data_IF_514717483041
#
_entry.id   IF_514717483041
#
_cell.length_a   1.000
_cell.length_b   1.000
_cell.length_c   1.000
_cell.angle_alpha   90.00
_cell.angle_beta   90.00
_cell.angle_gamma   90.00
#
_symmetry.space_group_name_H-M   'P 1'
#
loop_
_entity.id
_entity.type
_entity.pdbx_description
1 polymer ?
#
# COMPACT_ATOMS: atom_id res chain seq x y z
N UNK A 1 -7.82 18.26 16.66
CA UNK A 1 -8.40 16.42 16.01
C UNK A 1 -6.91 16.17 15.91
N UNK A 2 -6.49 15.12 16.54
CA UNK A 2 -5.00 14.16 15.55
C UNK A 2 -5.21 13.23 14.63
N UNK A 3 -4.46 13.43 13.20
CA UNK A 3 -5.11 13.00 12.21
C UNK A 3 -3.95 11.34 12.73
N UNK A 4 -4.84 10.26 13.17
CA UNK A 4 -3.90 9.21 13.39
C UNK A 4 -3.44 8.48 12.49
N UNK A 5 -2.58 8.42 11.31
CA UNK A 5 -2.57 7.71 9.80
C UNK A 5 -1.84 6.47 10.02
N UNK A 6 -2.61 5.58 9.66
CA UNK A 6 -1.81 4.30 9.53
C UNK A 6 -1.83 4.09 8.46
N UNK A 7 0.01 3.38 8.46
CA UNK A 7 0.78 3.16 7.25
C UNK A 7 0.82 1.03 6.92
N UNK A 8 1.18 0.90 5.96
CA UNK A 8 0.85 -0.48 5.99
C UNK A 8 1.96 -0.92 5.09
N UNK A 9 2.94 -2.23 5.91
CA UNK A 9 4.13 -2.30 4.77
C UNK A 9 3.89 -3.41 4.20
N UNK A 10 4.40 -2.87 2.98
CA UNK A 10 4.05 -4.26 2.06
C UNK A 10 5.47 -4.50 1.01
N UNK A 11 5.53 -5.94 1.21
CA UNK A 11 7.26 -6.67 0.32
C UNK A 11 7.15 -5.88 -0.78
N UNK A 12 8.44 -5.03 -1.36
CA UNK A 12 8.60 -4.64 -2.31
C UNK A 12 9.48 -5.74 -3.42
N UNK A 13 9.25 -6.08 -4.84
CA UNK A 13 10.06 -6.88 -5.40
C UNK A 13 11.20 -6.32 -5.70
N UNK A 14 12.19 -7.28 -5.83
CA UNK A 14 13.64 -7.36 -6.03
C UNK A 14 14.35 -6.82 -4.89
N UNK A 15 13.82 -6.09 -3.68
CA UNK A 15 14.25 -5.36 -2.73
C UNK A 15 14.96 -6.63 -0.97
N UNK A 16 15.03 -7.80 -1.52
CA UNK A 16 15.53 -8.63 -0.96
C UNK A 16 15.00 -8.67 0.44
N UNK A 17 13.49 -8.81 0.56
CA UNK A 17 12.37 -8.76 1.52
C UNK A 17 12.84 -7.70 1.89
N UNK A 18 12.88 -6.06 1.82
CA UNK A 18 12.75 -4.87 2.38
C UNK A 18 11.24 -4.85 2.01
N UNK A 19 10.67 -3.78 2.94
CA UNK A 19 9.10 -2.96 2.79
C UNK A 19 9.23 -2.06 2.36
N UNK A 20 7.98 -1.43 2.29
CA UNK A 20 8.01 0.18 1.85
C UNK A 20 6.85 0.30 2.45
N UNK A 21 6.58 1.45 3.36
CA UNK A 21 5.32 1.83 4.10
C UNK A 21 4.61 2.79 3.34
N UNK A 22 3.46 2.35 3.11
CA UNK A 22 1.94 3.18 2.31
C UNK A 22 1.56 3.41 3.53
N UNK A 23 1.01 4.58 2.88
CA UNK A 23 -0.42 5.36 3.53
C UNK A 23 -1.60 4.75 2.39
N UNK A 24 -2.76 3.76 2.76
CA UNK A 24 -3.86 3.08 2.52
C UNK A 24 -4.88 4.01 1.19
N UNK A 25 -4.75 5.37 1.88
CA UNK A 25 -5.51 6.52 1.62
C UNK A 25 -5.07 7.35 0.52
N UNK A 26 -3.53 6.82 -0.11
CA UNK A 26 -3.02 7.64 -0.60
C UNK A 26 -2.69 6.18 -2.49
N UNK A 27 -3.54 5.13 -1.79
CA UNK A 27 -3.67 4.17 -3.51
C UNK A 27 -4.52 4.69 -4.17
N UNK A 28 -3.53 4.71 -5.35
CA UNK A 28 -5.65 4.90 -6.69
C UNK A 28 -5.75 3.91 -7.64
N UNK A 29 -4.37 2.97 -7.77
CA UNK A 29 -5.03 1.33 -7.63
C UNK A 29 -3.29 0.32 -8.07
N UNK A 30 -4.19 -1.14 -7.96
CA UNK A 30 -3.66 -1.78 -7.85
C UNK A 30 -3.91 -2.42 -9.52
N UNK A 31 -2.57 -2.56 -10.00
CA UNK A 31 -2.71 -3.44 -11.53
C UNK A 31 -1.48 -4.81 -11.21
N UNK A 32 -2.10 -5.87 -11.79
CA UNK A 32 -1.76 -7.22 -12.04
C UNK A 32 -0.31 -7.07 -12.55
N UNK A 33 0.55 -7.24 -12.59
CA UNK A 33 1.74 -7.35 -13.42
C UNK A 33 2.23 -8.89 -13.23
N UNK A 34 1.41 -9.83 -13.14
CA UNK A 34 1.66 -11.36 -13.18
C UNK A 34 2.04 -12.20 -12.11
N UNK A 35 2.50 -13.54 -12.39
CA UNK A 35 3.12 -14.64 -11.31
C UNK A 35 3.26 -13.72 -10.27
N UNK A 36 2.52 -13.22 -9.39
CA UNK A 36 2.79 -13.05 -8.05
C UNK A 36 3.51 -11.56 -7.64
N UNK A 37 3.16 -11.07 -8.65
CA UNK A 37 3.55 -9.45 -8.73
C UNK A 37 2.71 -8.54 -9.22
N UNK A 38 2.70 -7.12 -8.42
CA UNK A 38 1.62 -6.27 -8.14
C UNK A 38 1.87 -4.65 -8.17
N UNK A 39 1.85 -3.89 -9.32
CA UNK A 39 2.02 -2.26 -9.52
C UNK A 39 1.41 -1.45 -8.40
N UNK A 40 1.57 -0.86 -7.61
CA UNK A 40 1.02 -0.47 -6.69
C UNK A 40 1.14 1.39 -7.23
N UNK A 41 0.15 2.35 -7.70
CA UNK A 41 -0.11 3.35 -7.64
C UNK A 41 -0.34 4.60 -6.79
N UNK A 42 0.31 5.60 -6.27
CA UNK A 42 -0.28 6.51 -5.39
C UNK A 42 0.42 7.41 -5.63
N UNK A 43 -0.48 8.56 -4.93
CA UNK A 43 -0.27 9.77 -4.86
C UNK A 43 0.62 10.83 -3.83
N UNK A 44 1.56 11.34 -4.23
CA UNK A 44 2.76 11.85 -3.44
C UNK A 44 2.04 12.69 -2.09
N UNK A 45 2.50 12.97 -1.12
CA UNK A 45 2.12 13.22 0.00
C UNK A 45 1.84 15.27 -0.33
N UNK A 46 2.08 15.98 -1.79
CA UNK A 46 2.06 17.52 -1.50
C UNK A 46 1.72 17.53 -3.09
N UNK A 47 1.35 16.51 -4.21
CA UNK A 47 1.22 17.14 -5.59
C UNK A 47 1.16 15.79 -6.10
N UNK A 48 0.38 16.28 -7.81
CA UNK A 48 0.03 15.56 -8.77
C UNK A 48 0.66 14.43 -9.25
N UNK A 49 1.98 14.24 -8.29
CA UNK A 49 3.26 13.38 -8.92
C UNK A 49 2.72 12.19 -8.29
N UNK A 50 2.30 10.90 -9.22
CA UNK A 50 2.16 9.44 -9.29
C UNK A 50 3.59 9.06 -8.74
N UNK A 51 3.16 8.27 -8.07
CA UNK A 51 4.63 6.69 -7.83
C UNK A 51 4.05 5.57 -8.11
N UNK A 52 4.97 4.81 -9.06
CA UNK A 52 4.26 3.75 -8.86
C UNK A 52 5.47 2.53 -8.15
N UNK A 53 5.03 1.69 -7.59
CA UNK A 53 5.54 0.65 -6.65
C UNK A 53 5.78 -1.12 -7.59
N UNK A 54 6.69 -1.55 -7.18
CA UNK A 54 6.10 -2.83 -7.91
C UNK A 54 6.22 -3.82 -6.31
N UNK A 55 5.31 -4.72 -6.17
CA UNK A 55 5.59 -5.62 -4.98
C UNK A 55 5.55 -6.83 -5.58
N UNK A 56 5.63 -7.74 -3.97
CA UNK A 56 6.00 -9.09 -4.20
C UNK A 56 5.09 -9.95 -3.53
N UNK A 57 3.50 -9.42 -4.33
CA UNK A 57 2.46 -9.86 -3.94
C UNK A 57 1.72 -10.09 -4.93
N UNK A 58 0.71 -11.04 -5.00
CA UNK A 58 -0.63 -10.88 -6.01
C UNK A 58 -1.30 -9.68 -5.58
N UNK A 59 -1.96 -9.47 -7.07
CA UNK A 59 -3.13 -8.17 -6.59
C UNK A 59 -4.06 -8.45 -5.64
N UNK A 60 -4.78 -9.23 -5.20
CA UNK A 60 -5.54 -9.76 -4.35
C UNK A 60 -4.96 -9.87 -2.58
N UNK A 61 -3.92 -10.51 -2.73
CA UNK A 61 -2.86 -10.42 -1.50
C UNK A 61 -2.82 -8.75 -0.81
N UNK A 62 -2.45 -7.90 -1.92
CA UNK A 62 -1.93 -6.33 -1.85
C UNK A 62 -3.72 -5.49 -1.49
N UNK A 63 -4.17 -6.06 -1.88
CA UNK A 63 -6.11 -5.36 -1.69
C UNK A 63 -6.14 -5.71 -0.47
N UNK A 64 -6.37 -7.10 0.16
CA UNK A 64 -6.56 -7.24 1.43
C UNK A 64 -5.32 -6.58 2.41
N UNK A 65 -4.41 -6.66 2.50
CA UNK A 65 -3.75 -5.67 3.37
C UNK A 65 -3.67 -4.00 3.40
N UNK A 66 -3.91 -3.59 2.06
CA UNK A 66 -4.60 -2.25 2.27
C UNK A 66 -5.67 -2.25 2.70
N UNK A 67 -6.84 -3.10 2.76
CA UNK A 67 -8.36 -2.57 3.32
C UNK A 67 -8.02 -2.73 4.78
N UNK A 68 -7.17 -3.69 5.34
CA UNK A 68 -6.62 -4.03 6.91
C UNK A 68 -6.27 -2.48 7.84
N UNK A 69 -5.28 -2.33 6.90
CA UNK A 69 -4.75 -1.02 6.83
C UNK A 69 -5.47 0.33 6.99
N UNK A 70 -6.56 0.27 6.05
CA UNK A 70 -7.34 1.24 6.33
C UNK A 70 -8.21 1.08 6.99
N UNK A 71 -9.02 -0.07 7.36
CA UNK A 71 -9.53 -0.15 8.68
C UNK A 71 -9.27 0.83 9.74
N UNK A 72 -10.26 1.90 10.45
CA UNK A 72 -10.09 2.76 11.46
C UNK A 72 -9.79 1.85 12.81
N UNK A 73 -8.76 2.10 13.18
CA UNK A 73 -8.27 1.56 14.82
C UNK A 73 -9.45 1.49 15.44
N UNK A 74 -10.22 0.18 15.80
CA UNK A 74 -11.41 -0.07 16.84
C UNK A 74 -10.50 0.04 17.99
N UNK A 75 -11.02 1.34 18.21
CA UNK A 75 -10.20 1.44 19.98
C UNK A 75 -11.03 1.10 20.81
N UNK A 76 -10.87 -0.29 21.52
CA UNK A 76 -11.89 -0.70 22.55
C UNK A 76 -11.54 -0.28 23.25
N UNK A 77 -13.05 0.19 23.81
CA UNK A 77 -13.20 1.07 25.10
C UNK A 77 -13.44 0.31 26.46
#
# INVERSE_FOLDING_TARGET
MEIVMRLVSLPLAGAGGREVHVNPEQVVCLVDAGQRRTQLVTTGFQGEASMTLMLDLSVDEAALRLADGAAPARVAA
#
